data_IF_465669066892
#
_entry.id   IF_465669066892
#
_cell.length_a   1.000
_cell.length_b   1.000
_cell.length_c   1.000
_cell.angle_alpha   90.00
_cell.angle_beta   90.00
_cell.angle_gamma   90.00
#
_symmetry.space_group_name_H-M   'P 1'
#
loop_
_entity.id
_entity.type
_entity.pdbx_description
1 polymer ?
#
# COMPACT_ATOMS: atom_id res chain seq x y z
N UNK A 1 25.50 -14.48 56.20
CA UNK A 1 24.46 -13.51 55.56
C UNK A 1 24.75 -12.74 54.17
N UNK A 2 26.59 -12.54 54.56
CA UNK A 2 27.10 -11.35 53.87
C UNK A 2 27.57 -12.46 52.58
N UNK A 3 28.24 -13.90 52.75
CA UNK A 3 28.54 -14.15 51.40
C UNK A 3 27.19 -15.31 50.45
N UNK A 4 25.62 -15.21 51.35
CA UNK A 4 24.73 -14.99 50.93
C UNK A 4 24.15 -13.92 49.19
N UNK A 5 24.55 -12.85 50.16
CA UNK A 5 23.76 -11.77 49.64
C UNK A 5 24.57 -11.14 48.52
N UNK A 6 25.71 -11.51 48.67
CA UNK A 6 26.88 -11.70 47.61
C UNK A 6 26.73 -11.95 46.15
N UNK A 7 26.26 -14.11 46.34
CA UNK A 7 26.10 -14.31 45.37
C UNK A 7 24.65 -14.29 44.78
N UNK A 8 23.48 -13.77 45.83
CA UNK A 8 22.08 -13.02 45.10
C UNK A 8 22.68 -12.09 43.91
N UNK A 9 23.80 -11.07 44.27
CA UNK A 9 23.74 -10.19 43.62
C UNK A 9 24.34 -10.32 41.78
N UNK A 10 25.35 -11.65 42.23
CA UNK A 10 26.16 -11.75 40.91
C UNK A 10 25.04 -12.48 40.37
N UNK A 11 24.20 -13.48 40.33
CA UNK A 11 23.23 -14.05 40.08
C UNK A 11 22.15 -13.32 39.12
N UNK A 12 21.76 -12.07 39.89
CA UNK A 12 20.64 -11.62 39.31
C UNK A 12 21.68 -10.35 38.62
N UNK A 13 22.86 -9.81 38.49
CA UNK A 13 23.66 -9.02 37.18
C UNK A 13 23.84 -10.37 36.28
N UNK A 14 23.85 -11.39 36.60
CA UNK A 14 23.81 -12.42 35.12
C UNK A 14 22.40 -12.38 34.53
N UNK A 15 22.21 -12.71 35.29
CA UNK A 15 20.61 -12.59 34.54
C UNK A 15 20.01 -11.82 33.97
N UNK A 16 20.09 -10.51 34.47
CA UNK A 16 19.89 -9.37 33.85
C UNK A 16 20.87 -8.94 32.39
N UNK A 17 21.97 -9.15 32.57
CA UNK A 17 23.09 -9.10 31.67
C UNK A 17 22.20 -10.38 30.13
N UNK A 18 21.87 -11.36 30.56
CA UNK A 18 21.22 -12.83 29.97
C UNK A 18 20.20 -11.74 29.05
N UNK A 19 19.13 -11.49 29.71
CA UNK A 19 18.12 -10.71 29.48
C UNK A 19 18.06 -9.80 28.88
N UNK A 20 19.48 -8.67 28.74
CA UNK A 20 19.90 -7.68 28.08
C UNK A 20 20.23 -8.35 26.20
N UNK A 21 20.89 -9.49 26.33
CA UNK A 21 21.38 -9.98 25.44
C UNK A 21 20.61 -10.63 24.63
N UNK A 22 19.24 -11.05 25.23
CA UNK A 22 18.35 -11.62 24.34
C UNK A 22 17.52 -11.24 23.85
N UNK A 23 17.28 -9.73 24.46
CA UNK A 23 16.41 -8.41 24.20
C UNK A 23 17.27 -8.19 23.03
N UNK A 24 18.81 -8.18 22.78
CA UNK A 24 19.11 -7.51 21.44
C UNK A 24 19.23 -8.74 20.07
N UNK A 25 18.73 -10.17 20.75
CA UNK A 25 18.77 -11.01 19.54
C UNK A 25 17.89 -11.10 19.08
N UNK A 26 16.43 -10.55 20.08
CA UNK A 26 14.92 -11.05 19.56
C UNK A 26 14.44 -9.85 18.89
N UNK A 27 15.17 -8.32 19.22
CA UNK A 27 15.00 -7.43 18.53
C UNK A 27 15.70 -7.16 17.09
N UNK A 28 15.26 -7.43 16.07
CA UNK A 28 15.53 -6.83 14.51
C UNK A 28 16.83 -5.94 14.98
N UNK A 29 18.55 -6.36 14.87
CA UNK A 29 19.58 -4.87 15.02
C UNK A 29 18.59 -3.19 14.18
N UNK A 30 18.39 -2.75 14.70
CA UNK A 30 18.24 -1.39 14.57
C UNK A 30 19.62 -1.23 14.10
N UNK A 31 19.47 -0.83 12.09
CA UNK A 31 20.21 -0.26 11.38
C UNK A 31 20.25 1.24 11.49
N UNK A 32 20.97 1.52 11.94
CA UNK A 32 20.71 3.25 12.24
C UNK A 32 21.06 3.42 10.84
N UNK A 33 20.13 3.66 10.23
CA UNK A 33 20.43 4.09 8.24
C UNK A 33 20.91 5.91 8.54
N UNK A 34 22.30 5.89 7.86
CA UNK A 34 22.45 7.58 8.29
C UNK A 34 21.88 8.39 7.10
N UNK A 35 21.82 9.30 7.98
CA UNK A 35 20.32 10.47 7.34
C UNK A 35 20.80 10.40 5.69
N UNK A 36 22.22 10.67 5.21
CA UNK A 36 21.97 10.39 3.45
C UNK A 36 22.21 9.43 3.35
N UNK A 37 22.02 8.50 3.86
CA UNK A 37 21.53 7.03 3.17
C UNK A 37 20.20 7.10 2.76
N UNK A 38 19.38 7.63 4.03
CA UNK A 38 17.77 7.58 3.57
C UNK A 38 17.12 8.97 2.90
N UNK A 39 18.26 9.91 2.42
CA UNK A 39 17.94 10.63 1.23
C UNK A 39 18.22 10.03 0.09
N UNK A 40 19.10 9.04 0.21
CA UNK A 40 19.51 8.12 -1.72
C UNK A 40 18.14 7.22 -1.53
N UNK A 41 17.70 7.17 -0.28
CA UNK A 41 16.53 5.93 -0.74
C UNK A 41 15.47 6.62 -1.54
N UNK A 42 15.84 6.68 -2.69
CA UNK A 42 14.62 6.77 -4.00
C UNK A 42 14.06 5.20 -4.00
N UNK A 43 12.74 5.20 -4.03
CA UNK A 43 12.16 4.24 -4.17
C UNK A 43 12.02 4.07 -5.83
N UNK A 44 12.96 2.70 -5.59
CA UNK A 44 13.97 1.95 -7.10
C UNK A 44 12.23 1.50 -7.96
N UNK A 45 12.36 1.68 -8.96
CA UNK A 45 11.14 1.22 -9.70
C UNK A 45 9.93 2.07 -10.01
N UNK A 46 9.66 3.31 -9.22
CA UNK A 46 8.69 4.27 -9.63
C UNK A 46 9.01 4.62 -11.11
N UNK A 47 7.84 4.87 -12.49
CA UNK A 47 8.28 5.17 -13.33
C UNK A 47 8.38 6.47 -13.58
N UNK A 48 9.66 7.16 -14.55
CA UNK A 48 9.85 8.40 -14.81
C UNK A 48 8.30 8.93 -15.62
N UNK A 49 8.06 10.08 -15.46
CA UNK A 49 7.48 11.06 -16.25
C UNK A 49 7.49 11.70 -17.55
N UNK A 50 9.20 11.50 -18.02
CA UNK A 50 9.62 12.13 -18.85
C UNK A 50 9.38 11.86 -20.25
N UNK A 51 8.31 10.87 -20.41
CA UNK A 51 7.57 11.00 -21.92
C UNK A 51 6.62 12.14 -21.72
N UNK A 52 5.95 12.51 -21.30
CA UNK A 52 5.04 13.82 -21.17
C UNK A 52 5.77 14.89 -21.40
N UNK A 53 5.42 15.22 -23.05
CA UNK A 53 6.32 16.44 -23.31
C UNK A 53 5.45 17.79 -23.35
N UNK A 54 4.07 18.36 -23.06
CA UNK A 54 3.42 19.37 -22.57
C UNK A 54 4.01 19.26 -21.11
N UNK A 55 4.40 20.93 -20.93
CA UNK A 55 4.72 21.63 -19.47
C UNK A 55 3.37 21.56 -18.50
N UNK A 56 2.68 21.51 -18.69
CA UNK A 56 1.65 21.98 -17.95
C UNK A 56 0.61 20.56 -17.56
N UNK A 57 0.64 19.82 -18.39
CA UNK A 57 -0.12 17.97 -18.20
C UNK A 57 1.08 17.23 -17.28
N UNK A 58 2.64 17.53 -17.62
CA UNK A 58 3.86 17.45 -16.73
C UNK A 58 3.71 17.22 -15.39
N UNK A 59 3.70 19.07 -14.97
CA UNK A 59 2.72 19.66 -13.55
C UNK A 59 1.97 18.77 -13.41
N UNK A 60 0.91 18.35 -14.02
CA UNK A 60 0.11 17.78 -13.61
C UNK A 60 -0.20 16.21 -13.15
N UNK A 61 0.78 15.83 -13.70
CA UNK A 61 1.09 14.45 -13.64
C UNK A 61 2.05 14.11 -12.84
N UNK A 62 3.34 15.22 -12.33
CA UNK A 62 4.24 15.32 -11.08
C UNK A 62 3.70 15.15 -9.78
N UNK A 63 2.26 16.48 -9.49
CA UNK A 63 1.39 16.19 -8.46
C UNK A 63 0.64 15.08 -8.39
N UNK A 64 0.31 14.20 -9.38
CA UNK A 64 -0.54 12.93 -9.40
C UNK A 64 0.06 12.08 -8.66
N UNK A 65 1.39 11.88 -9.11
CA UNK A 65 2.72 11.42 -8.44
C UNK A 65 3.01 11.36 -7.43
N UNK A 66 2.89 12.48 -6.71
CA UNK A 66 3.29 12.72 -5.37
C UNK A 66 2.01 12.57 -4.30
N UNK A 67 0.74 12.63 -4.73
CA UNK A 67 -0.37 12.26 -3.87
C UNK A 67 -0.66 10.88 -4.04
N UNK A 68 -0.33 10.18 -5.25
CA UNK A 68 -0.18 7.78 -5.36
C UNK A 68 0.56 7.72 -4.41
N UNK A 69 2.03 8.95 -4.44
CA UNK A 69 2.86 8.47 -3.48
C UNK A 69 3.15 7.94 -1.90
N UNK A 70 2.40 9.47 -1.77
CA UNK A 70 1.83 9.70 -0.13
C UNK A 70 0.94 8.54 0.11
N UNK A 71 0.03 8.40 -0.40
CA UNK A 71 -1.48 7.55 -0.09
C UNK A 71 -0.82 6.20 -0.39
N UNK A 72 0.33 5.85 -0.81
CA UNK A 72 0.59 4.16 -0.97
C UNK A 72 0.06 3.38 -1.89
N UNK A 73 -0.45 3.97 -3.16
CA UNK A 73 -1.36 3.42 -3.89
C UNK A 73 -0.45 2.42 -4.68
N UNK A 74 0.38 2.49 -4.84
CA UNK A 74 1.58 1.14 -5.39
C UNK A 74 1.97 0.03 -4.60
N UNK A 75 1.74 0.08 -2.95
CA UNK A 75 2.22 -0.91 -1.65
C UNK A 75 0.85 -1.40 -2.26
N UNK A 76 -0.45 -1.43 -2.96
CA UNK A 76 -1.41 -2.23 -2.59
C UNK A 76 -1.23 -2.65 -4.58
N UNK A 77 -0.95 -1.54 -4.97
CA UNK A 77 -1.59 -1.80 -6.87
C UNK A 77 -0.36 -2.57 -7.37
N UNK A 78 0.91 -2.43 -6.86
CA UNK A 78 1.90 -3.09 -7.16
C UNK A 78 1.95 -4.85 -7.14
N UNK A 79 2.34 -5.58 -7.77
CA UNK A 79 2.38 -7.27 -7.46
C UNK A 79 3.45 -7.73 -6.75
N UNK A 80 3.09 -8.59 -5.88
CA UNK A 80 4.61 -8.52 -4.72
C UNK A 80 4.65 -10.51 -4.97
N UNK A 81 6.12 -10.64 -5.47
CA UNK A 81 6.47 -11.96 -5.34
C UNK A 81 7.63 -12.37 -4.69
N UNK A 82 8.19 -13.49 -4.67
CA UNK A 82 9.08 -13.84 -3.65
C UNK A 82 10.31 -13.08 -3.14
N UNK A 83 10.40 -12.21 -4.29
CA UNK A 83 11.68 -11.08 -4.24
C UNK A 83 11.25 -9.61 -3.53
N UNK A 84 9.93 -9.91 -3.30
CA UNK A 84 9.44 -8.27 -3.39
C UNK A 84 8.84 -7.55 -4.10
N UNK A 85 8.79 -6.56 -4.07
CA UNK A 85 7.30 -5.55 -5.59
C UNK A 85 8.19 -5.84 -6.37
N UNK A 86 7.23 -6.35 -7.74
CA UNK A 86 7.61 -6.49 -8.89
C UNK A 86 7.16 -5.37 -9.83
N UNK A 87 8.64 -4.30 -9.66
CA UNK A 87 8.63 -2.99 -10.62
C UNK A 87 7.96 -2.68 -11.97
N UNK A 88 8.63 -3.97 -13.00
CA UNK A 88 8.05 -4.10 -14.15
C UNK A 88 6.50 -4.18 -14.13
N UNK A 89 6.29 -4.93 -13.58
CA UNK A 89 4.13 -4.55 -13.05
C UNK A 89 4.00 -3.43 -12.36
N UNK A 90 4.47 -2.36 -12.00
CA UNK A 90 4.23 -1.32 -11.27
C UNK A 90 2.25 -0.80 -11.49
N UNK A 91 1.98 -0.55 -10.67
CA UNK A 91 0.71 -0.52 -10.66
C UNK A 91 -0.01 -1.67 -10.87
N UNK A 92 -0.33 -2.67 -12.00
CA UNK A 92 -0.73 -3.54 -12.41
C UNK A 92 -1.84 -4.09 -11.21
N UNK A 93 -1.85 -4.17 -10.22
CA UNK A 93 -2.76 -4.94 -9.27
C UNK A 93 -2.22 -6.77 -9.35
N UNK A 94 -3.11 -7.24 -8.83
CA UNK A 94 -3.24 -9.19 -7.97
C UNK A 94 -2.78 -9.33 -7.05
N UNK A 95 -2.46 -8.25 -6.47
CA UNK A 95 -2.17 -8.32 -4.56
C UNK A 95 -3.82 -8.80 -4.31
N UNK A 96 -3.58 -10.24 -3.58
CA UNK A 96 -4.49 -10.36 -3.19
C UNK A 96 -4.84 -10.63 -1.27
N UNK A 97 -5.51 -9.67 -0.70
CA UNK A 97 -5.80 -9.58 1.30
C UNK A 97 -6.87 -10.27 1.57
N UNK A 98 -7.04 -11.00 2.55
CA UNK A 98 -8.10 -11.43 3.15
C UNK A 98 -8.30 -10.56 4.57
N UNK A 99 -9.46 -10.12 4.70
CA UNK A 99 -9.95 -9.54 6.05
C UNK A 99 -10.77 -10.59 7.04
N UNK A 100 -10.56 -10.77 7.84
CA UNK A 100 -11.13 -11.71 8.85
C UNK A 100 -12.62 -11.00 8.94
N UNK A 101 -13.58 -11.40 8.57
CA UNK A 101 -15.12 -10.90 8.44
C UNK A 101 -15.79 -9.61 7.81
N UNK A 102 -14.68 -9.37 6.35
CA UNK A 102 -14.74 -8.60 5.56
C UNK A 102 -15.09 -9.39 4.25
N UNK A 103 -13.95 -10.20 3.71
CA UNK A 103 -14.08 -10.59 2.72
C UNK A 103 -12.28 -11.53 1.63
N UNK A 104 -12.24 -11.42 0.62
CA UNK A 104 -11.01 -11.62 0.12
C UNK A 104 -11.39 -10.92 -0.98
N UNK A 105 -10.18 -10.12 -1.16
CA UNK A 105 -10.18 -8.86 -2.12
C UNK A 105 -8.88 -9.00 -2.92
N UNK A 106 -9.05 -8.48 -4.14
CA UNK A 106 -8.50 -8.22 -5.33
C UNK A 106 -7.72 -6.68 -5.56
N UNK A 107 -6.67 -6.16 -5.59
CA UNK A 107 -6.34 -5.02 -6.37
C UNK A 107 -6.16 -4.88 -7.90
N UNK A 108 -6.75 -3.91 -8.03
CA UNK A 108 -7.32 -3.96 -10.06
C UNK A 108 -6.10 -2.97 -10.73
N UNK A 109 -5.99 -3.83 -11.74
CA UNK A 109 -4.78 -2.86 -12.54
C UNK A 109 -5.17 -1.74 -12.96
N UNK A 110 -4.07 -0.37 -12.41
CA UNK A 110 -4.02 0.96 -12.62
C UNK A 110 -3.77 1.55 -13.67
N UNK A 111 -3.34 0.54 -14.21
CA UNK A 111 -2.24 0.93 -15.58
C UNK A 111 -3.38 1.12 -16.89
N UNK A 112 -2.77 2.16 -17.48
CA UNK A 112 -3.77 2.40 -18.87
C UNK A 112 -3.84 1.33 -19.73
N UNK A 113 -3.63 -0.24 -19.34
CA UNK A 113 -3.63 -1.08 -20.54
C UNK A 113 -5.51 -1.26 -20.96
N UNK A 114 -5.54 -1.35 -22.40
CA UNK A 114 -6.58 -1.24 -22.87
C UNK A 114 -7.64 -2.42 -22.78
N UNK A 115 -6.89 -3.91 -22.55
CA UNK A 115 -7.63 -4.62 -21.88
C UNK A 115 -7.99 -5.03 -20.26
N UNK A 116 -7.04 -4.71 -19.93
CA UNK A 116 -7.00 -5.21 -18.12
C UNK A 116 -6.96 -4.49 -17.39
N UNK A 117 -6.61 -3.01 -17.66
CA UNK A 117 -6.42 -1.61 -16.72
C UNK A 117 -7.37 -0.94 -17.08
N UNK A 118 -7.20 0.29 -16.45
CA UNK A 118 -7.85 1.46 -16.50
C UNK A 118 -8.23 2.46 -18.12
N UNK A 119 -7.64 2.45 -18.80
CA UNK A 119 -8.07 2.47 -20.74
C UNK A 119 -9.46 2.00 -20.80
N UNK A 120 -9.92 1.20 -19.81
CA UNK A 120 -11.49 0.64 -19.85
C UNK A 120 -12.33 1.67 -19.52
N UNK A 121 -12.09 2.26 -18.85
CA UNK A 121 -12.58 3.35 -17.79
C UNK A 121 -12.73 4.65 -18.39
N UNK A 122 -14.15 5.30 -18.14
CA UNK A 122 -13.65 6.68 -18.32
C UNK A 122 -13.35 7.40 -17.01
N UNK A 123 -12.80 9.00 -17.34
CA UNK A 123 -12.68 9.62 -16.39
C UNK A 123 -13.09 9.72 -15.22
N UNK A 124 -14.45 10.04 -15.30
CA UNK A 124 -15.86 9.98 -14.51
C UNK A 124 -15.57 9.12 -13.32
N UNK A 125 -15.58 7.50 -14.09
CA UNK A 125 -16.25 6.26 -13.68
C UNK A 125 -14.51 6.12 -12.70
N UNK A 126 -12.86 6.62 -12.97
CA UNK A 126 -12.63 6.84 -12.08
C UNK A 126 -11.93 7.58 -10.77
N UNK A 127 -12.53 8.69 -11.33
CA UNK A 127 -12.69 10.23 -10.79
C UNK A 127 -13.74 9.50 -8.73
N UNK A 128 -14.72 8.73 -9.74
CA UNK A 128 -16.21 8.19 -9.07
C UNK A 128 -15.44 7.47 -8.00
N UNK A 129 -14.53 6.52 -8.35
CA UNK A 129 -13.81 5.58 -7.08
C UNK A 129 -12.90 5.92 -6.11
N UNK A 130 -12.22 7.46 -6.94
CA UNK A 130 -11.57 7.85 -5.68
C UNK A 130 -12.47 8.72 -4.39
N UNK A 131 -13.58 9.22 -4.83
CA UNK A 131 -14.11 10.15 -4.44
C UNK A 131 -15.67 9.48 -3.40
N UNK A 132 -16.29 8.43 -3.74
CA UNK A 132 -16.66 7.68 -3.57
C UNK A 132 -17.00 6.34 -3.35
N UNK A 133 -15.34 5.49 -3.73
CA UNK A 133 -15.28 3.90 -3.56
C UNK A 133 -16.34 3.36 -4.46
N UNK A 134 -17.19 3.76 -5.12
CA UNK A 134 -18.31 3.55 -6.13
C UNK A 134 -17.49 2.66 -7.02
N UNK A 135 -17.60 1.25 -7.33
CA UNK A 135 -16.58 0.69 -8.24
C UNK A 135 -17.60 0.57 -9.32
N UNK A 136 -17.18 0.65 -10.89
CA UNK A 136 -17.68 0.66 -12.37
C UNK A 136 -18.90 -0.51 -12.30
N UNK A 137 -18.51 -1.71 -11.40
CA UNK A 137 -19.92 -2.74 -11.46
C UNK A 137 -21.27 -2.86 -10.79
N UNK A 138 -20.50 -1.45 -10.08
CA UNK A 138 -22.08 -0.86 -9.02
C UNK A 138 -21.80 -0.79 -7.77
N UNK A 139 -20.60 -1.91 -7.17
CA UNK A 139 -20.63 -1.43 -5.62
C UNK A 139 -19.63 -0.51 -5.18
N UNK A 140 -19.51 -0.68 -3.69
CA UNK A 140 -18.94 0.30 -3.01
C UNK A 140 -17.39 -0.21 -2.18
N UNK A 141 -16.57 -0.01 -2.64
CA UNK A 141 -15.02 -0.96 -2.61
C UNK A 141 -14.83 -0.72 -1.00
N UNK A 142 -14.60 -1.95 -0.57
CA UNK A 142 -14.23 -2.10 0.80
C UNK A 142 -12.98 -0.91 1.56
N UNK A 143 -13.69 -0.20 2.00
CA UNK A 143 -12.70 0.67 3.09
C UNK A 143 -11.57 0.34 3.75
N UNK A 144 -11.63 -1.03 3.91
CA UNK A 144 -10.36 -1.30 4.35
C UNK A 144 -9.17 -1.91 3.57
N UNK A 145 -9.76 -2.26 2.51
CA UNK A 145 -9.05 -2.69 1.39
C UNK A 145 -8.55 -1.33 0.17
N UNK A 146 -9.50 -0.64 0.24
CA UNK A 146 -8.88 0.60 -1.01
C UNK A 146 -9.44 1.70 0.07
N UNK A 147 -8.74 2.44 1.13
CA UNK A 147 -9.25 3.52 1.73
C UNK A 147 -10.03 4.81 0.90
N UNK A 148 -10.78 4.89 0.28
CA UNK A 148 -11.51 5.58 -0.31
C UNK A 148 -11.92 6.78 -0.05
N UNK A 149 -12.32 6.66 1.64
CA UNK A 149 -13.10 7.33 2.46
C UNK A 149 -11.74 8.65 2.87
N UNK A 150 -10.25 8.30 2.97
CA UNK A 150 -9.37 9.39 3.01
C UNK A 150 -9.37 9.84 1.52
N UNK A 151 -9.48 9.41 0.74
CA UNK A 151 -9.51 9.73 -0.76
C UNK A 151 -10.30 10.83 -1.04
N UNK A 152 -11.40 10.51 -0.35
CA UNK A 152 -12.34 11.41 -0.92
C UNK A 152 -12.61 13.21 -0.16
N UNK A 153 -11.42 13.39 0.82
CA UNK A 153 -10.84 14.60 1.17
C UNK A 153 -10.00 15.41 -0.09
N UNK A 154 -9.18 14.59 -1.06
CA UNK A 154 -8.32 15.29 -1.76
C UNK A 154 -9.57 16.12 -2.74
N UNK A 155 -8.58 17.37 -2.99
CA UNK A 155 -9.82 18.46 -4.07
C UNK A 155 -9.77 17.68 -5.33
N UNK A 156 -10.93 18.29 -6.12
CA UNK A 156 -10.74 18.00 -7.47
C UNK A 156 -9.69 17.74 -8.38
N UNK A 157 -9.23 19.00 -8.05
CA UNK A 157 -7.96 19.41 -8.54
C UNK A 157 -6.87 17.98 -8.45
N UNK A 158 -6.76 17.75 -6.80
CA UNK A 158 -5.94 16.80 -6.84
C UNK A 158 -6.36 15.37 -7.21
N UNK A 159 -7.23 14.93 -7.07
CA UNK A 159 -8.21 13.29 -7.58
C UNK A 159 -7.57 13.90 -9.28
N UNK A 160 -7.83 14.63 -10.22
CA UNK A 160 -7.51 14.51 -11.70
C UNK A 160 -5.99 14.88 -11.28
N UNK A 161 -4.94 15.12 -10.97
CA UNK A 161 -3.61 14.93 -11.05
C UNK A 161 -3.46 13.83 -10.95
N UNK A 162 -4.48 12.77 -9.93
CA UNK A 162 -3.95 11.27 -9.48
C UNK A 162 -4.38 10.85 -10.83
N UNK A 163 -5.55 11.15 -11.65
CA UNK A 163 -6.24 10.20 -12.59
C UNK A 163 -4.72 10.49 -13.76
N UNK A 164 -4.22 11.80 -14.53
CA UNK A 164 -3.82 12.30 -14.91
C UNK A 164 -1.96 11.14 -14.94
N UNK A 165 -1.92 11.02 -13.55
CA UNK A 165 -0.74 10.31 -13.42
C UNK A 165 -0.83 8.81 -13.73
N UNK A 166 -1.88 8.45 -13.48
CA UNK A 166 -2.42 7.11 -13.77
C UNK A 166 -2.71 6.56 -15.76
N UNK A 167 -2.82 7.76 -16.38
CA UNK A 167 -3.02 7.32 -17.26
C UNK A 167 -1.61 7.77 -18.04
N UNK A 168 -0.55 8.04 -17.58
CA UNK A 168 0.72 7.91 -18.30
C UNK A 168 1.91 7.44 -17.87
N UNK A 169 1.01 6.29 -16.67
CA UNK A 169 1.77 4.92 -16.32
C UNK A 169 1.88 4.00 -17.63
N UNK A 170 3.45 2.91 -17.83
CA UNK A 170 3.24 2.19 -18.64
C UNK A 170 2.12 1.26 -18.69
N UNK A 171 1.38 0.50 -19.73
CA UNK A 171 0.40 -0.18 -20.02
C UNK A 171 1.31 -1.34 -19.48
N UNK A 172 0.71 -2.10 -18.30
CA UNK A 172 0.79 -3.30 -18.64
C UNK A 172 -0.08 -4.31 -18.24
N UNK A 173 -0.29 -5.62 -19.40
CA UNK A 173 -1.33 -6.50 -19.71
C UNK A 173 -1.40 -7.01 -18.69
N UNK A 174 -2.01 -7.25 -17.52
CA UNK A 174 -2.26 -7.96 -16.33
C UNK A 174 -3.35 -8.12 -15.49
N UNK A 175 -3.98 -9.53 -16.22
CA UNK A 175 -5.60 -9.95 -16.16
C UNK A 175 -5.32 -10.17 -14.69
N UNK A 176 -5.89 -9.44 -13.90
CA UNK A 176 -6.04 -9.95 -12.48
C UNK A 176 -7.50 -10.73 -11.77
N UNK A 177 -7.57 -11.46 -11.09
CA UNK A 177 -8.74 -11.86 -10.58
C UNK A 177 -10.12 -11.45 -10.19
N UNK A 178 -11.14 -11.87 -10.87
CA UNK A 178 -12.59 -10.75 -10.47
C UNK A 178 -13.14 -11.80 -9.17
N UNK A 179 -12.83 -12.82 -8.39
CA UNK A 179 -13.05 -13.49 -7.56
C UNK A 179 -13.00 -12.75 -6.16
N UNK A 180 -13.68 -11.69 -5.96
CA UNK A 180 -13.67 -11.31 -4.66
C UNK A 180 -14.51 -11.28 -4.01
N UNK A 181 -14.69 -12.08 -2.42
CA UNK A 181 -15.75 -12.37 -1.51
C UNK A 181 -16.02 -11.15 -0.73
N UNK A 182 -17.25 -10.84 -1.06
CA UNK A 182 -17.66 -10.05 0.79
C UNK A 182 -18.35 -10.81 1.81
N UNK A 183 -18.25 -10.67 2.93
CA UNK A 183 -18.72 -11.51 4.09
C UNK A 183 -20.11 -11.16 4.34
N UNK A 184 -20.95 -11.91 4.22
CA UNK A 184 -22.67 -11.79 4.50
C UNK A 184 -22.11 -10.44 5.91
N UNK A 185 -23.71 -10.40 5.92
CA UNK A 185 -23.77 -9.37 7.16
C UNK A 185 -23.68 -10.03 8.47
N UNK A 186 -24.35 -11.57 8.68
CA UNK A 186 -23.96 -12.53 9.24
C UNK A 186 -22.63 -12.65 10.19
N UNK A 187 -21.42 -12.86 9.15
CA UNK A 187 -19.99 -12.87 9.78
C UNK A 187 -19.70 -11.67 9.97
N UNK A 188 -20.39 -10.33 9.86
CA UNK A 188 -19.90 -9.03 10.34
C UNK A 188 -20.17 -8.50 11.61
N UNK A 189 -21.64 -8.90 11.98
CA UNK A 189 -22.23 -8.86 13.25
C UNK A 189 -21.12 -10.23 14.52
N UNK A 190 -20.71 -11.01 13.80
CA UNK A 190 -20.24 -11.70 14.64
C UNK A 190 -18.86 -10.85 15.27
N UNK A 191 -18.34 -10.06 14.50
CA UNK A 191 -17.08 -9.78 14.83
C UNK A 191 -17.52 -8.48 16.04
N UNK A 192 -18.58 -7.77 15.74
CA UNK A 192 -18.84 -6.46 16.73
C UNK A 192 -18.86 -6.90 18.01
N UNK A 193 -19.44 -8.62 18.02
CA UNK A 193 -19.49 -8.83 19.57
C UNK A 193 -18.59 -9.13 20.62
N UNK A 194 -17.05 -8.97 19.50
CA UNK A 194 -16.11 -9.29 20.23
C UNK A 194 -14.86 -7.98 20.30
N UNK A 195 -15.25 -6.96 20.47
CA UNK A 195 -14.59 -5.52 20.67
C UNK A 195 -15.60 -5.09 21.65
#
# INVERSE_FOLDING_TARGET
>A
MKKVLKWVGIIAGILVVVAFLAFLYFIPPFTLTPPEEFARQNVSGVPSLDGITDPAERAIAERGKYIATIHDCSGCHTPVGDQGPEWDHYMSGGNRTTFRGYGTFTTRNLTPDAETGLARRTDEQVLRVLQTGLLPEGRIAHARDMPWAVYSNLTPEDRYAVLVYLRHLKPVAHRVRDDDTVSTAEDTLAIETYY
#
